data_IF_273267103371
#
_entry.id   IF_273267103371
#
_cell.length_a   1.000
_cell.length_b   1.000
_cell.length_c   1.000
_cell.angle_alpha   90.00
_cell.angle_beta   90.00
_cell.angle_gamma   90.00
#
_symmetry.space_group_name_H-M   'P 1'
#
loop_
_entity.id
_entity.type
_entity.pdbx_description
1 polymer ?
#
# COMPACT_ATOMS: atom_id res chain seq x y z
N UNK A 1 -6.19 12.26 -6.87
CA UNK A 1 -6.62 11.32 -6.40
C UNK A 1 -6.00 10.72 -4.87
N UNK A 2 -6.63 11.12 -3.76
CA UNK A 2 -6.64 10.93 -2.34
C UNK A 2 -6.63 9.74 -1.95
N UNK A 3 -5.47 9.57 -1.44
CA UNK A 3 -5.01 8.53 -0.38
C UNK A 3 -5.59 8.31 1.06
N UNK A 4 -5.79 7.52 1.68
CA UNK A 4 -6.56 7.51 3.43
C UNK A 4 -6.26 6.81 4.13
N UNK A 5 -6.12 6.48 5.54
CA UNK A 5 -5.97 5.53 6.07
C UNK A 5 -6.93 4.10 6.02
N UNK A 6 -6.29 2.94 6.11
CA UNK A 6 -6.96 2.14 5.46
C UNK A 6 -7.27 1.71 4.33
N UNK A 7 -6.73 2.71 3.13
CA UNK A 7 -6.77 2.11 1.74
C UNK A 7 -5.74 1.07 1.59
N UNK A 8 -6.69 0.12 0.48
CA UNK A 8 -5.76 -0.76 0.07
C UNK A 8 -4.91 -0.36 -1.57
N UNK A 9 -3.43 -0.57 -1.54
CA UNK A 9 -2.91 -0.01 -2.15
C UNK A 9 -2.05 -1.07 -2.49
N UNK A 10 -1.25 -1.04 -4.04
CA UNK A 10 -0.01 -1.41 -4.45
C UNK A 10 1.11 -1.30 -5.01
N UNK A 11 2.26 -1.62 -4.38
CA UNK A 11 3.25 -0.94 -5.00
C UNK A 11 3.39 -1.02 -6.54
N UNK A 12 4.23 0.34 -6.23
CA UNK A 12 4.06 0.79 -7.84
C UNK A 12 5.64 0.17 -8.25
N UNK A 13 6.86 0.05 -7.58
CA UNK A 13 8.25 -0.62 -7.97
C UNK A 13 8.71 -1.21 -6.94
N UNK A 14 9.33 -1.91 -7.35
CA UNK A 14 10.28 -3.38 -6.51
C UNK A 14 10.83 -1.95 -5.56
N UNK A 15 11.03 -2.50 -4.06
CA UNK A 15 11.76 -2.53 -2.93
C UNK A 15 12.76 -3.16 -2.87
N UNK A 16 13.76 -3.65 -3.28
CA UNK A 16 14.83 -4.72 -3.41
C UNK A 16 15.31 -4.72 -1.65
N UNK A 17 15.33 -3.55 -1.29
CA UNK A 17 16.31 -3.16 0.00
C UNK A 17 15.55 -3.69 1.19
N UNK A 18 13.85 -4.03 0.96
CA UNK A 18 12.93 -4.43 1.67
C UNK A 18 12.00 -5.88 1.47
N UNK A 19 13.02 -6.44 0.36
CA UNK A 19 12.13 -7.73 -0.44
C UNK A 19 11.04 -7.39 -0.69
N UNK A 20 10.65 -5.76 -1.29
CA UNK A 20 9.36 -6.03 -1.85
C UNK A 20 8.78 -5.56 -3.37
N UNK A 21 8.35 -6.54 -3.88
CA UNK A 21 7.96 -6.54 -5.23
C UNK A 21 7.11 -5.59 -6.10
N UNK A 22 7.03 -5.41 -6.99
CA UNK A 22 5.90 -4.26 -7.14
C UNK A 22 4.72 -4.99 -7.60
N UNK A 23 3.91 -4.65 -7.17
CA UNK A 23 2.09 -4.94 -7.25
C UNK A 23 2.37 -5.88 -5.97
N UNK A 24 2.61 -5.94 -5.07
CA UNK A 24 3.02 -6.58 -3.77
C UNK A 24 1.26 -5.51 -3.02
N UNK A 25 0.92 -6.08 -2.78
CA UNK A 25 -1.05 -5.25 -2.13
C UNK A 25 -0.56 -4.63 -0.72
N UNK A 26 -1.00 -3.80 -0.22
CA UNK A 26 -0.86 -3.64 1.31
C UNK A 26 -2.28 -2.59 1.58
N UNK A 27 -1.79 -2.06 3.02
CA UNK A 27 -3.43 -1.37 3.47
C UNK A 27 -2.33 0.13 4.48
N UNK A 28 -2.86 1.15 4.10
CA UNK A 28 -2.48 2.02 4.60
C UNK A 28 -2.77 2.32 5.91
N UNK A 29 -1.98 2.56 6.71
CA UNK A 29 -2.17 2.06 8.69
C UNK A 29 -1.96 3.27 9.22
N UNK A 30 -1.07 4.51 8.50
CA UNK A 30 -0.56 5.39 8.53
C UNK A 30 -0.33 6.36 7.85
N UNK A 31 -0.72 7.69 8.02
CA UNK A 31 -0.23 8.64 6.91
C UNK A 31 0.72 9.71 8.23
N UNK A 32 2.06 9.79 8.29
CA UNK A 32 2.64 10.57 9.07
C UNK A 32 2.78 12.42 8.65
N UNK A 33 2.56 12.45 7.56
CA UNK A 33 2.47 13.77 7.33
C UNK A 33 1.94 13.68 5.86
N UNK A 34 1.15 14.85 5.05
CA UNK A 34 0.55 14.61 3.48
C UNK A 34 1.34 13.98 2.52
N UNK A 35 1.30 12.65 1.99
CA UNK A 35 1.98 12.30 0.82
C UNK A 35 2.57 11.56 1.11
N UNK A 36 2.90 10.96 2.94
CA UNK A 36 4.35 10.16 4.05
C UNK A 36 3.49 9.32 4.02
N UNK A 37 3.23 7.71 3.90
CA UNK A 37 2.46 6.77 4.24
C UNK A 37 3.11 5.79 4.65
N UNK A 38 2.61 5.49 5.93
CA UNK A 38 2.93 3.65 6.78
C UNK A 38 2.19 2.60 5.48
N UNK A 39 2.63 1.72 5.33
CA UNK A 39 1.92 0.98 4.52
C UNK A 39 2.45 -0.56 5.23
N UNK A 40 1.39 -1.23 5.55
CA UNK A 40 1.48 -2.77 5.95
C UNK A 40 1.18 -3.77 4.69
N UNK A 41 2.05 -4.80 4.84
CA UNK A 41 2.13 -5.67 3.65
C UNK A 41 2.42 -6.81 4.06
N UNK A 42 1.40 -7.77 3.77
CA UNK A 42 1.37 -8.86 4.13
C UNK A 42 2.25 -9.97 3.13
N UNK A 43 3.32 -10.81 4.22
CA UNK A 43 4.65 -11.66 2.92
C UNK A 43 3.29 -12.88 1.88
N UNK A 44 3.73 -13.28 0.86
CA UNK A 44 3.36 -14.13 -0.15
C UNK A 44 2.16 -15.24 0.78
N UNK A 45 2.79 -15.72 1.56
CA UNK A 45 2.27 -16.77 2.38
C UNK A 45 1.53 -16.32 3.88
N UNK A 46 1.26 -14.49 3.79
CA UNK A 46 0.53 -14.24 4.67
C UNK A 46 0.84 -14.29 6.17
N UNK A 47 2.80 -14.87 6.33
CA UNK A 47 2.79 -15.47 7.60
C UNK A 47 3.58 -14.39 8.75
N UNK A 48 4.08 -13.44 7.74
CA UNK A 48 4.77 -12.40 8.49
C UNK A 48 4.08 -11.02 7.75
N UNK A 49 4.66 -9.91 8.63
CA UNK A 49 4.22 -8.54 7.83
C UNK A 49 5.07 -7.68 7.85
N UNK A 50 5.70 -6.15 7.07
CA UNK A 50 6.59 -6.06 6.60
C UNK A 50 5.58 -4.35 6.56
N UNK A 51 6.44 -3.29 7.33
CA UNK A 51 5.71 -2.32 7.58
C UNK A 51 6.75 -1.07 6.16
N UNK A 52 6.46 -0.06 5.49
CA UNK A 52 7.40 0.40 4.71
C UNK A 52 6.54 2.03 4.64
N UNK A 53 7.40 2.59 4.98
CA UNK A 53 6.98 4.34 4.82
C UNK A 53 7.49 4.43 3.22
N UNK A 54 6.07 4.78 2.70
CA UNK A 54 6.41 5.29 1.17
C UNK A 54 5.64 6.15 0.85
N UNK A 55 5.70 7.14 0.24
CA UNK A 55 5.44 8.00 -0.41
C UNK A 55 4.14 8.00 -1.77
N UNK A 56 3.37 9.20 -1.98
CA UNK A 56 2.02 8.82 -2.39
C UNK A 56 2.91 8.58 -4.00
N UNK A 57 3.70 8.28 -4.68
CA UNK A 57 4.20 7.77 -6.23
C UNK A 57 5.17 6.79 -5.90
N UNK A 58 4.54 6.22 -4.67
CA UNK A 58 5.26 4.74 -4.76
C UNK A 58 3.82 3.64 -4.78
N UNK A 59 2.71 4.28 -4.64
CA UNK A 59 1.94 3.39 -4.40
C UNK A 59 0.36 3.52 -5.87
N UNK A 60 -0.47 2.57 -6.06
CA UNK A 60 -1.10 2.68 -6.93
C UNK A 60 -2.68 2.18 -6.17
N UNK A 61 -3.53 3.30 -5.85
CA UNK A 61 -4.56 3.00 -4.84
C UNK A 61 -5.52 2.13 -5.76
N UNK A 62 -6.12 1.41 -5.48
CA UNK A 62 -6.75 -0.03 -5.72
C UNK A 62 -8.41 0.22 -4.83
N UNK A 63 -9.06 0.66 -5.85
CA UNK A 63 -10.44 1.07 -5.93
C UNK A 63 -11.20 -0.65 -5.95
N UNK A 64 -12.10 -0.85 -4.41
CA UNK A 64 -13.16 -1.96 -4.92
C UNK A 64 -14.47 -0.91 -5.31
N UNK A 65 -14.57 -0.92 -6.39
CA UNK A 65 -16.43 -0.36 -7.01
C UNK A 65 -17.28 -0.94 -6.83
N UNK A 66 -17.35 -1.95 -5.92
CA UNK A 66 -18.49 -3.04 -5.64
C UNK A 66 -20.06 -1.90 -5.44
N UNK A 67 -19.83 -1.46 -4.27
CA UNK A 67 -20.41 -0.31 -3.48
C UNK A 67 -20.92 1.01 -4.41
N UNK A 68 -19.78 1.53 -5.90
CA UNK A 68 -19.95 2.33 -6.47
C UNK A 68 -20.84 2.20 -7.82
N UNK A 69 -20.57 0.81 -7.76
CA UNK A 69 -21.35 0.19 -9.45
C UNK A 69 -23.00 -0.27 -8.89
N UNK A 70 -22.77 0.20 -7.80
CA UNK A 70 -24.00 -0.76 -7.84
C UNK A 70 -25.27 0.55 -7.81
#
# INVERSE_FOLDING_TARGET
MTMKLLDTVALRCDRAALGLPSGLVGVIVEEWVPGIFEVEFADLEGRAYVFATLKTNDLLPLHHSLSEAA
#
